data_IF_669019215603
#
_entry.id   IF_669019215603
#
_cell.length_a   1.000
_cell.length_b   1.000
_cell.length_c   1.000
_cell.angle_alpha   90.00
_cell.angle_beta   90.00
_cell.angle_gamma   90.00
#
_symmetry.space_group_name_H-M   'P 1'
#
loop_
_entity.id
_entity.type
_entity.pdbx_description
1 polymer ?
#
# COMPACT_ATOMS: atom_id res chain seq x y z
N UNK A 1 11.89 -24.42 2.74
CA UNK A 1 10.96 -23.55 2.87
C UNK A 1 11.22 -21.84 2.30
N UNK A 2 9.91 -21.88 1.54
CA UNK A 2 9.35 -20.29 0.83
C UNK A 2 9.77 -19.05 1.97
N UNK A 3 9.27 -19.23 3.29
CA UNK A 3 9.06 -18.00 3.97
C UNK A 3 10.85 -17.66 3.94
N UNK A 4 11.80 -18.97 4.11
CA UNK A 4 12.90 -18.44 4.65
C UNK A 4 13.79 -17.53 3.27
N UNK A 5 13.34 -18.04 1.61
CA UNK A 5 13.42 -17.00 0.65
C UNK A 5 13.38 -15.82 0.28
N UNK A 6 12.07 -16.20 0.89
CA UNK A 6 11.07 -14.55 0.74
C UNK A 6 12.24 -13.31 1.53
N UNK A 7 12.82 -13.67 2.66
CA UNK A 7 13.22 -13.68 3.47
C UNK A 7 14.59 -12.89 3.01
N UNK A 8 15.40 -14.12 2.84
CA UNK A 8 16.47 -13.92 1.76
C UNK A 8 16.56 -12.78 0.85
N UNK A 9 15.44 -12.89 0.11
CA UNK A 9 15.24 -11.98 -0.91
C UNK A 9 15.67 -10.47 -0.21
N UNK A 10 14.89 -10.02 0.51
CA UNK A 10 14.66 -8.76 1.64
C UNK A 10 15.86 -8.42 2.29
N UNK A 11 16.96 -9.45 2.40
CA UNK A 11 18.03 -9.02 3.00
C UNK A 11 19.20 -8.25 1.56
N UNK A 12 18.99 -9.60 0.66
CA UNK A 12 20.15 -9.45 -0.54
C UNK A 12 19.67 -7.97 -0.95
N UNK A 13 18.10 -7.75 -1.02
CA UNK A 13 17.45 -6.20 -1.92
C UNK A 13 18.29 -5.24 -1.19
N UNK A 14 18.22 -5.23 -0.02
CA UNK A 14 18.63 -3.72 1.02
C UNK A 14 20.20 -4.19 0.70
N UNK A 15 21.21 -4.88 0.32
CA UNK A 15 22.51 -5.07 0.53
C UNK A 15 23.12 -4.94 -0.92
N UNK A 16 21.96 -5.37 -2.14
CA UNK A 16 22.60 -4.53 -3.18
C UNK A 16 22.19 -3.23 -3.68
N UNK A 17 21.20 -2.69 -2.90
CA UNK A 17 20.65 -0.93 -2.86
C UNK A 17 21.94 -0.28 -1.85
N UNK A 18 22.46 -1.25 -1.13
CA UNK A 18 23.72 0.19 -0.38
C UNK A 18 24.93 -0.12 -1.45
N UNK A 19 25.06 -1.60 -2.01
CA UNK A 19 26.11 -0.95 -2.81
C UNK A 19 26.23 -0.60 -4.49
N UNK A 20 24.46 0.61 -4.53
CA UNK A 20 24.45 1.37 -5.73
C UNK A 20 23.72 0.93 -6.85
N UNK A 21 23.38 -0.69 -6.50
CA UNK A 21 22.48 -1.51 -7.57
C UNK A 21 20.99 -1.48 -7.34
N UNK A 22 20.22 -0.59 -7.47
CA UNK A 22 19.31 -0.14 -7.38
C UNK A 22 17.83 -0.54 -7.82
N UNK A 23 18.59 -1.03 -9.30
CA UNK A 23 16.90 -1.43 -10.16
C UNK A 23 17.53 -3.54 -10.05
N UNK A 24 18.40 -3.74 -8.97
CA UNK A 24 18.39 -5.26 -8.77
C UNK A 24 17.53 -5.12 -7.53
N UNK A 25 18.09 -4.49 -6.85
CA UNK A 25 17.37 -4.35 -5.41
C UNK A 25 16.09 -4.31 -5.87
N UNK A 26 15.43 -3.45 -6.55
CA UNK A 26 14.03 -3.02 -6.58
C UNK A 26 12.92 -4.44 -6.95
N UNK A 27 14.11 -5.24 -7.49
CA UNK A 27 13.26 -6.61 -8.39
C UNK A 27 13.49 -7.29 -7.38
N UNK A 28 14.57 -7.75 -6.72
CA UNK A 28 14.39 -8.74 -5.50
C UNK A 28 13.43 -8.29 -4.25
N UNK A 29 13.43 -7.28 -4.18
CA UNK A 29 12.20 -6.42 -3.15
C UNK A 29 10.77 -6.61 -3.78
N UNK A 30 10.75 -6.24 -4.81
CA UNK A 30 9.05 -6.45 -5.50
C UNK A 30 8.87 -8.03 -5.20
N UNK A 31 9.75 -9.14 -5.67
CA UNK A 31 9.40 -10.22 -5.66
C UNK A 31 8.84 -10.75 -4.64
N UNK A 32 10.13 -10.48 -3.15
CA UNK A 32 9.34 -10.43 -1.88
C UNK A 32 8.63 -10.20 -1.28
N UNK A 33 7.62 -9.20 -1.83
CA UNK A 33 7.05 -8.22 -1.80
C UNK A 33 5.31 -9.03 -2.24
N UNK A 34 5.04 -9.60 -3.54
CA UNK A 34 4.69 -10.44 -4.27
C UNK A 34 4.41 -11.55 -2.97
N UNK A 35 5.52 -12.21 -2.64
CA UNK A 35 5.25 -13.56 -1.82
C UNK A 35 4.69 -13.52 -0.79
N UNK A 36 5.38 -12.35 -0.32
CA UNK A 36 4.22 -12.11 1.47
C UNK A 36 3.61 -11.94 1.47
N UNK A 37 3.24 -11.04 0.01
CA UNK A 37 1.22 -10.97 0.12
C UNK A 37 0.84 -12.03 -0.43
N UNK A 38 1.06 -12.86 -0.87
CA UNK A 38 0.42 -13.99 -1.30
C UNK A 38 0.52 -15.03 -0.19
N UNK A 39 0.77 -14.98 1.08
CA UNK A 39 0.82 -15.97 2.24
C UNK A 39 0.46 -14.66 3.21
N UNK A 40 -0.20 -13.74 2.94
CA UNK A 40 -0.62 -12.78 4.09
C UNK A 40 0.09 -12.43 5.00
N UNK A 41 1.13 -12.36 5.63
CA UNK A 41 2.55 -11.91 6.27
C UNK A 41 2.46 -10.69 6.41
N UNK A 42 1.48 -10.09 7.22
CA UNK A 42 1.70 -8.40 8.03
C UNK A 42 2.65 -7.92 7.96
N UNK A 43 3.92 -8.69 8.08
CA UNK A 43 4.62 -7.86 8.92
C UNK A 43 5.75 -8.34 7.84
N UNK A 44 6.44 -8.83 6.75
CA UNK A 44 7.54 -8.60 5.86
C UNK A 44 7.09 -7.89 4.74
N UNK A 45 5.82 -7.60 4.61
CA UNK A 45 5.98 -6.68 3.11
C UNK A 45 6.05 -4.98 3.65
N UNK A 46 6.06 -4.70 4.73
CA UNK A 46 5.93 -3.51 4.90
C UNK A 46 7.67 -2.54 5.20
N UNK A 47 8.89 -3.93 5.19
CA UNK A 47 9.99 -3.43 5.02
C UNK A 47 10.47 -3.60 3.57
N UNK A 48 9.79 -4.65 3.15
CA UNK A 48 9.93 -4.25 1.07
C UNK A 48 9.82 -3.04 0.75
N UNK A 49 7.86 -2.81 1.47
CA UNK A 49 7.29 -1.01 0.63
C UNK A 49 8.46 -0.32 1.27
N UNK A 50 9.01 -0.04 2.33
CA UNK A 50 10.23 1.18 2.88
C UNK A 50 11.23 1.32 2.00
N UNK A 51 12.18 -0.51 2.34
CA UNK A 51 13.19 -0.30 1.02
C UNK A 51 12.84 0.09 -0.42
N UNK A 52 11.67 -0.27 -1.14
CA UNK A 52 11.28 0.47 -2.37
C UNK A 52 10.87 1.89 -2.45
N UNK A 53 10.61 3.02 -1.23
CA UNK A 53 10.33 3.90 -0.61
C UNK A 53 11.88 4.69 -0.95
N UNK A 54 12.47 4.47 -0.44
CA UNK A 54 13.80 4.60 -0.49
C UNK A 54 14.86 4.18 -1.60
N UNK A 55 14.60 3.14 -2.50
CA UNK A 55 15.05 3.40 -4.11
C UNK A 55 14.48 4.33 -4.80
N UNK A 56 13.15 4.33 -4.62
CA UNK A 56 11.99 5.29 -5.18
C UNK A 56 12.94 6.96 -5.29
N UNK A 57 13.43 7.11 -4.05
CA UNK A 57 13.78 8.34 -4.22
C UNK A 57 15.13 8.79 -4.45
N UNK A 58 15.74 7.90 -4.08
CA UNK A 58 17.28 7.81 -4.81
C UNK A 58 17.11 7.56 -6.53
N UNK A 59 16.46 7.38 -7.17
CA UNK A 59 15.50 7.39 -8.60
C UNK A 59 15.10 8.90 -8.81
N UNK A 60 14.61 9.45 -7.79
CA UNK A 60 13.78 10.89 -8.12
C UNK A 60 12.48 10.64 -8.40
N UNK A 61 11.81 9.73 -8.03
CA UNK A 61 10.43 9.15 -8.42
C UNK A 61 10.06 9.40 -7.23
N UNK A 62 10.30 11.27 -6.37
CA UNK A 62 9.97 11.89 -5.11
C UNK A 62 8.59 11.65 -5.21
N UNK A 63 7.56 11.80 -5.77
CA UNK A 63 6.42 12.06 -5.27
C UNK A 63 5.44 10.35 -5.17
N UNK A 64 6.23 9.65 -5.70
CA UNK A 64 5.94 7.84 -5.73
C UNK A 64 6.42 7.63 -3.88
N UNK A 65 7.81 7.84 -4.03
CA UNK A 65 8.22 7.52 -2.55
C UNK A 65 7.29 8.79 -1.38
N UNK A 66 7.39 9.39 -1.59
CA UNK A 66 6.00 10.59 -0.52
C UNK A 66 4.92 9.98 -0.25
N UNK A 67 4.29 9.46 -1.60
CA UNK A 67 2.88 8.26 -1.58
C UNK A 67 3.13 7.07 -0.59
N UNK A 68 4.40 6.67 -0.77
CA UNK A 68 4.24 5.35 -0.36
C UNK A 68 4.50 5.54 1.20
N UNK A 69 5.42 6.26 1.50
CA UNK A 69 5.73 6.96 2.78
C UNK A 69 4.18 7.51 3.76
N UNK A 70 3.43 8.04 3.17
CA UNK A 70 1.95 7.98 3.28
C UNK A 70 1.39 6.92 3.53
N UNK A 71 1.27 5.99 2.80
CA UNK A 71 0.90 4.19 2.98
C UNK A 71 1.46 3.53 3.92
N UNK A 72 2.62 4.05 4.45
CA UNK A 72 3.05 3.69 5.56
C UNK A 72 2.46 3.98 7.20
N UNK A 73 2.28 5.17 7.20
CA UNK A 73 2.27 5.67 8.22
C UNK A 73 1.17 5.15 9.28
N UNK A 74 0.22 4.32 8.56
CA UNK A 74 -1.44 3.74 9.20
C UNK A 74 -0.06 2.11 9.93
N UNK A 75 1.27 2.36 9.67
CA UNK A 75 1.56 1.08 10.53
C UNK A 75 2.54 1.41 11.27
N UNK A 76 2.60 2.68 11.98
CA UNK A 76 3.85 3.41 12.93
C UNK A 76 3.56 2.12 14.27
N UNK A 77 2.74 1.70 15.09
CA UNK A 77 2.74 1.02 15.90
C UNK A 77 2.19 0.31 16.74
N UNK A 78 3.36 -1.22 15.86
CA UNK A 78 3.17 -2.07 16.27
C UNK A 78 4.47 -2.95 16.31
N UNK A 79 5.72 -2.80 15.89
CA UNK A 79 6.90 -3.57 15.34
C UNK A 79 7.88 -3.78 16.47
N UNK A 80 8.35 -4.96 16.60
CA UNK A 80 9.00 -5.63 17.31
C UNK A 80 10.07 -5.81 16.32
N UNK A 81 10.61 -5.36 15.87
CA UNK A 81 11.89 -5.47 14.65
C UNK A 81 13.46 -6.05 15.41
N UNK A 82 13.96 -6.62 14.53
CA UNK A 82 15.55 -7.01 15.07
C UNK A 82 16.61 -5.57 14.98
N UNK A 83 17.09 -5.13 16.38
CA UNK A 83 17.71 -3.99 16.75
C UNK A 83 18.13 -3.17 15.47
N UNK A 84 19.20 -3.91 14.50
CA UNK A 84 19.79 -2.95 13.79
C UNK A 84 19.12 -2.61 12.48
N UNK A 85 17.69 -3.57 11.92
CA UNK A 85 17.00 -2.86 11.32
C UNK A 85 16.04 -2.08 11.40
N UNK A 86 15.67 -2.05 12.64
CA UNK A 86 14.90 -0.69 13.53
C UNK A 86 15.88 1.00 13.36
N UNK A 87 16.99 0.91 13.36
CA UNK A 87 18.18 2.05 13.68
C UNK A 87 18.45 2.62 11.87
N UNK A 88 18.33 1.19 11.32
CA UNK A 88 18.69 1.38 9.36
C UNK A 88 17.40 2.00 8.85
N UNK A 89 16.32 1.25 9.60
CA UNK A 89 14.79 1.93 8.85
C UNK A 89 14.41 3.49 9.39
N UNK A 90 14.59 3.55 10.59
CA UNK A 90 14.26 5.02 10.62
C UNK A 90 15.31 6.28 10.21
N UNK A 91 16.89 5.86 10.21
CA UNK A 91 17.76 6.74 9.44
C UNK A 91 16.84 6.95 7.65
N UNK A 92 16.74 5.91 7.31
CA UNK A 92 16.56 5.83 5.69
C UNK A 92 15.41 6.88 5.71
N UNK A 93 14.31 6.02 6.45
CA UNK A 93 13.00 6.80 6.46
C UNK A 93 13.34 7.93 6.28
N UNK A 94 13.73 8.60 7.27
CA UNK A 94 14.23 10.17 7.62
C UNK A 94 14.67 11.24 6.31
N UNK A 95 16.10 9.97 5.92
CA UNK A 95 16.65 10.66 4.46
C UNK A 95 15.76 10.87 3.04
N UNK A 96 14.70 9.47 2.95
CA UNK A 96 13.97 9.33 2.26
C UNK A 96 12.73 10.51 1.95
N UNK A 97 11.81 10.80 3.50
CA UNK A 97 11.31 11.99 3.44
C UNK A 97 11.56 13.19 3.48
N UNK A 98 12.56 13.64 3.64
CA UNK A 98 13.64 14.97 3.14
C UNK A 98 13.85 15.04 2.12
N UNK A 99 14.47 13.97 1.63
CA UNK A 99 14.84 14.26 0.14
C UNK A 99 13.60 14.41 -0.78
N UNK A 100 12.02 13.83 -0.14
CA UNK A 100 10.80 13.86 -1.36
C UNK A 100 10.14 15.64 -0.89
N UNK A 101 10.50 15.60 0.57
CA UNK A 101 10.26 17.21 0.71
C UNK A 101 10.58 18.34 -0.05
N UNK A 102 12.01 17.92 0.09
CA UNK A 102 12.90 19.11 -0.81
C UNK A 102 12.61 18.67 -2.61
N UNK A 103 12.67 18.07 -3.02
CA UNK A 103 12.54 18.08 -4.55
C UNK A 103 10.75 18.43 -4.86
N UNK A 104 9.92 18.31 -3.84
CA UNK A 104 8.67 18.45 -4.42
C UNK A 104 7.82 19.68 -3.53
N UNK A 105 8.71 19.98 -2.57
CA UNK A 105 8.11 21.31 -1.75
C UNK A 105 7.04 20.93 -1.03
N UNK A 106 6.72 21.69 -0.06
CA UNK A 106 5.94 21.29 1.14
C UNK A 106 4.36 20.93 0.70
N UNK A 107 3.30 21.94 -0.55
CA UNK A 107 1.82 21.95 -0.91
C UNK A 107 1.74 20.01 -1.42
N UNK A 108 2.98 19.68 -2.80
CA UNK A 108 3.14 18.61 -3.50
C UNK A 108 3.54 17.44 -2.49
N UNK A 109 4.36 17.32 -1.48
CA UNK A 109 4.84 16.30 -0.16
C UNK A 109 3.02 16.13 0.18
N UNK A 110 2.61 17.16 0.97
CA UNK A 110 1.44 16.75 1.61
C UNK A 110 0.09 16.20 0.80
N UNK A 111 0.41 16.78 -0.35
CA UNK A 111 -0.85 16.16 -1.44
C UNK A 111 -0.43 14.68 -1.96
N UNK A 112 0.91 13.70 -1.71
CA UNK A 112 1.24 12.89 -2.38
C UNK A 112 1.16 12.44 -1.23
N UNK A 113 1.85 12.40 0.06
CA UNK A 113 1.83 11.68 1.28
C UNK A 113 -0.07 11.44 1.92
N UNK A 114 -0.80 12.29 1.89
CA UNK A 114 -1.85 12.13 2.39
C UNK A 114 -2.84 11.41 0.84
N UNK A 115 -2.44 11.07 -0.15
CA UNK A 115 -2.98 10.46 -1.21
C UNK A 115 -2.24 9.07 -0.39
N UNK A 116 -1.35 8.78 -0.42
CA UNK A 116 -0.65 7.43 0.62
C UNK A 116 -1.55 7.30 1.84
N UNK A 117 -1.32 8.46 2.53
CA UNK A 117 -2.63 7.94 3.46
C UNK A 117 -3.95 7.18 3.48
N UNK A 118 -4.30 7.71 2.30
CA UNK A 118 -6.12 6.68 1.74
C UNK A 118 -5.79 6.22 0.89
N UNK A 119 -4.94 5.20 0.60
CA UNK A 119 -5.08 4.42 -0.43
C UNK A 119 -5.26 3.34 1.12
N UNK A 120 -6.16 1.81 -0.13
CA UNK A 120 -6.57 0.61 0.69
C UNK A 120 -5.32 0.05 0.68
N UNK A 121 -5.26 -1.06 1.14
CA UNK A 121 -3.62 -1.98 1.60
C UNK A 121 -3.52 -2.44 -0.40
N UNK A 122 -4.50 -3.30 -0.81
CA UNK A 122 -4.47 -3.51 -2.21
C UNK A 122 -3.69 -2.46 -3.28
N UNK A 123 -4.35 -1.15 -2.79
CA UNK A 123 -3.52 -0.03 -4.07
C UNK A 123 -2.29 0.02 -3.48
N UNK A 124 -1.79 0.31 -2.27
CA UNK A 124 -0.55 -0.12 -1.76
C UNK A 124 0.33 -0.30 -2.31
N UNK A 125 0.12 -1.85 -2.23
CA UNK A 125 1.03 -3.14 -2.59
C UNK A 125 1.17 -3.00 -4.15
N UNK A 126 0.26 -2.67 -4.85
CA UNK A 126 0.02 -2.15 -6.22
C UNK A 126 1.07 -1.14 -6.89
N UNK A 127 1.00 -0.33 -5.83
CA UNK A 127 1.88 0.92 -6.12
C UNK A 127 3.12 0.31 -5.71
N UNK A 128 3.64 -0.01 -4.65
CA UNK A 128 4.59 -0.45 -4.09
C UNK A 128 5.70 -1.23 -5.84
N UNK A 129 4.68 -2.14 -5.75
CA UNK A 129 4.94 -3.18 -7.01
C UNK A 129 5.31 -2.99 -8.23
N UNK A 130 4.94 -0.99 -8.64
CA UNK A 130 5.11 -0.68 -9.76
C UNK A 130 3.86 -0.56 -10.60
N UNK A 131 2.92 -1.38 -10.57
CA UNK A 131 1.64 -1.90 -11.34
C UNK A 131 0.98 -0.41 -11.45
N UNK A 132 0.77 0.84 -10.37
CA UNK A 132 0.77 2.09 -10.70
C UNK A 132 1.49 3.13 -10.65
N UNK A 133 1.15 4.30 -11.59
CA UNK A 133 2.51 5.18 -10.81
C UNK A 133 1.84 6.23 -10.61
N UNK A 134 2.43 7.36 -10.08
CA UNK A 134 1.16 8.70 -9.33
C UNK A 134 2.08 9.58 -9.84
N UNK A 135 2.67 9.45 -10.82
CA UNK A 135 2.68 10.63 -11.63
C UNK A 135 2.31 10.34 -13.03
N UNK A 136 1.61 9.25 -13.43
CA UNK A 136 0.97 9.88 -14.63
C UNK A 136 -0.85 9.88 -14.58
N UNK A 137 -1.14 10.17 -13.50
CA UNK A 137 -2.65 10.33 -12.80
C UNK A 137 -2.65 11.38 -12.60
N UNK A 138 -3.56 12.31 -13.72
CA UNK A 138 -3.79 13.51 -14.09
C UNK A 138 -3.82 14.45 -12.37
N UNK A 139 -3.03 15.46 -12.37
CA UNK A 139 -4.02 16.25 -11.42
C UNK A 139 -4.90 16.97 -11.39
N UNK A 140 -5.94 16.42 -10.71
CA UNK A 140 -7.24 17.48 -10.60
C UNK A 140 -8.37 17.00 -11.92
N UNK A 141 -8.79 15.75 -11.47
CA UNK A 141 -10.00 14.92 -12.16
C UNK A 141 -11.07 15.00 -10.46
N UNK A 142 -11.80 15.46 -10.05
CA UNK A 142 -12.84 14.89 -9.24
C UNK A 142 -13.39 13.88 -9.68
N UNK A 143 -13.31 12.87 -9.04
CA UNK A 143 -13.42 11.39 -9.20
C UNK A 143 -15.19 11.47 -10.23
N UNK A 144 -14.90 10.95 -11.40
CA UNK A 144 -15.62 10.69 -12.07
C UNK A 144 -16.34 9.02 -11.37
N UNK A 145 -17.10 9.19 -11.12
CA UNK A 145 -18.08 8.38 -10.59
C UNK A 145 -17.95 6.91 -10.23
N UNK A 146 -16.91 6.99 -9.19
CA UNK A 146 -16.52 5.86 -7.98
C UNK A 146 -15.81 6.28 -7.35
N UNK A 147 -16.15 6.55 -6.07
CA UNK A 147 -15.20 7.42 -4.77
C UNK A 147 -14.30 5.73 -4.41
N UNK A 148 -15.09 4.64 -4.99
CA UNK A 148 -13.89 3.15 -4.67
C UNK A 148 -13.03 2.62 -6.05
N UNK A 149 -12.24 1.98 -5.81
CA UNK A 149 -11.38 1.81 -6.61
C UNK A 149 -12.46 0.53 -7.21
N UNK A 150 -11.26 -0.44 -8.01
CA UNK A 150 -12.06 -1.65 -9.11
C UNK A 150 -11.97 -3.07 -7.69
N UNK A 151 -11.02 -2.60 -6.59
CA UNK A 151 -11.16 -4.25 -5.80
C UNK A 151 -12.19 -3.64 -4.83
N UNK A 152 -12.05 -2.18 -4.21
CA UNK A 152 -13.33 -1.82 -3.47
C UNK A 152 -14.75 -1.96 -3.43
N UNK A 153 -15.09 -1.86 -4.46
CA UNK A 153 -16.02 -2.12 -5.61
C UNK A 153 -16.48 -3.32 -5.51
N UNK A 154 -15.77 -4.28 -5.79
CA UNK A 154 -15.96 -5.86 -5.89
C UNK A 154 -16.40 -6.52 -4.17
N UNK A 155 -15.60 -5.70 -3.62
CA UNK A 155 -15.71 -5.77 -2.07
C UNK A 155 -17.33 -5.61 -1.43
N UNK A 156 -17.45 -4.47 -1.77
CA UNK A 156 -19.04 -3.72 -1.84
C UNK A 156 -20.10 -4.33 -2.16
N UNK A 157 -19.79 -5.20 -3.70
CA UNK A 157 -20.80 -6.08 -4.01
C UNK A 157 -20.77 -6.99 -3.82
N UNK A 158 -19.50 -8.33 -2.44
CA UNK A 158 -19.84 -8.71 -1.94
C UNK A 158 -20.38 -8.50 -0.45
N UNK A 159 -20.40 -7.51 0.27
CA UNK A 159 -20.62 -6.48 1.15
C UNK A 159 -22.43 -6.45 0.99
N UNK A 160 -22.56 -6.28 -0.08
CA UNK A 160 -24.44 -6.01 -0.08
C UNK A 160 -25.00 -7.28 -0.63
N UNK A 161 -23.83 -8.92 -0.89
CA UNK A 161 -24.52 -9.89 -1.06
C UNK A 161 -24.74 -10.68 0.42
N UNK A 162 -24.37 -9.99 1.66
CA UNK A 162 -24.58 -10.15 3.30
C UNK A 162 -23.28 -10.78 3.07
N UNK A 163 -22.30 -11.60 2.50
CA UNK A 163 -21.02 -11.79 2.86
C UNK A 163 -20.40 -11.13 3.96
N UNK A 164 -20.04 -12.28 4.67
CA UNK A 164 -18.96 -12.07 6.47
C UNK A 164 -17.28 -11.61 5.48
N UNK A 165 -16.59 -11.25 6.88
CA UNK A 165 -15.10 -10.79 6.08
C UNK A 165 -14.72 -12.19 5.84
N UNK A 166 -14.91 -13.00 6.23
CA UNK A 166 -14.65 -14.47 6.54
C UNK A 166 -15.12 -15.31 5.10
N UNK A 167 -16.04 -14.63 4.45
CA UNK A 167 -17.01 -15.12 3.15
C UNK A 167 -16.24 -14.80 1.67
N UNK A 168 -16.02 -12.89 2.05
CA UNK A 168 -15.22 -12.20 1.22
C UNK A 168 -14.09 -12.36 1.27
N UNK A 169 -13.52 -12.80 2.07
CA UNK A 169 -11.65 -13.37 2.36
C UNK A 169 -11.68 -14.68 1.66
N UNK A 170 -12.45 -15.75 1.29
CA UNK A 170 -12.60 -16.98 0.74
C UNK A 170 -13.00 -16.12 -0.71
N UNK A 171 -13.69 -16.06 -1.46
CA UNK A 171 -14.57 -15.62 -2.07
C UNK A 171 -12.98 -15.09 -2.97
N UNK A 172 -12.29 -14.14 -2.49
CA UNK A 172 -11.47 -13.40 -3.37
C UNK A 172 -9.85 -13.73 -2.84
N UNK A 173 -9.71 -15.05 -2.29
CA UNK A 173 -8.54 -15.27 -1.92
C UNK A 173 -7.69 -15.02 -1.56
N UNK A 174 -7.84 -13.92 0.04
CA UNK A 174 -7.16 -13.17 0.62
C UNK A 174 -7.14 -13.77 2.18
N UNK A 175 -6.36 -13.53 3.19
CA UNK A 175 -6.83 -12.83 4.42
C UNK A 175 -8.12 -12.68 5.12
N UNK A 176 -8.61 -12.69 6.37
CA UNK A 176 -10.17 -12.32 6.55
C UNK A 176 -9.43 -11.49 7.29
N UNK A 177 -8.26 -10.46 7.85
CA UNK A 177 -7.76 -9.28 8.62
C UNK A 177 -7.48 -8.28 7.33
N UNK A 178 -7.23 -8.85 5.98
CA UNK A 178 -7.21 -7.96 4.55
C UNK A 178 -8.76 -7.55 4.04
N UNK A 179 -9.43 -8.60 3.90
CA UNK A 179 -10.54 -7.77 3.61
C UNK A 179 -11.82 -7.23 4.70
N UNK A 180 -11.16 -7.51 6.06
CA UNK A 180 -11.63 -6.65 7.36
C UNK A 180 -10.88 -5.13 7.20
N UNK A 181 -9.90 -4.79 6.99
CA UNK A 181 -9.21 -3.62 6.24
C UNK A 181 -9.78 -2.79 4.90
N UNK A 182 -9.93 -3.74 4.13
CA UNK A 182 -11.08 -3.10 3.08
C UNK A 182 -11.92 -2.62 3.25
N UNK A 183 -12.69 -3.00 3.91
CA UNK A 183 -14.45 -2.58 4.32
C UNK A 183 -14.10 -1.52 5.23
N UNK A 184 -13.00 -1.33 6.10
CA UNK A 184 -12.62 -0.30 7.33
C UNK A 184 -12.46 1.01 5.67
N UNK A 185 -11.84 0.31 4.90
CA UNK A 185 -11.25 1.55 4.23
C UNK A 185 -12.32 2.05 3.10
N UNK A 186 -13.23 1.50 2.89
CA UNK A 186 -14.57 1.81 1.97
C UNK A 186 -15.46 2.31 3.12
N UNK A 187 -15.70 2.28 4.62
CA UNK A 187 -16.40 3.09 5.44
C UNK A 187 -15.67 4.25 5.53
N UNK A 188 -14.46 4.93 5.19
CA UNK A 188 -13.88 5.75 5.46
C UNK A 188 -13.78 6.92 3.95
N UNK A 189 -13.63 6.35 2.76
CA UNK A 189 -13.69 6.55 1.62
C UNK A 189 -15.40 7.14 1.31
N UNK A 190 -16.25 6.32 1.89
CA UNK A 190 -17.80 6.82 1.75
C UNK A 190 -18.06 7.98 3.00
N UNK A 191 -17.44 7.75 4.06
CA UNK A 191 -17.92 8.87 4.91
C UNK A 191 -19.32 8.12 6.08
N UNK A 192 -18.66 6.80 5.93
CA UNK A 192 -19.95 5.32 6.23
C UNK A 192 -18.91 5.31 7.75
N UNK A 193 -20.30 4.83 8.97
CA UNK A 193 -19.83 4.32 10.20
C UNK A 193 -20.11 2.98 10.80
N UNK A 194 -20.92 2.10 8.84
CA UNK A 194 -21.71 1.04 9.41
C UNK A 194 -21.50 0.08 8.24
N UNK A 195 -21.05 -1.26 7.84
CA UNK A 195 -21.12 -2.54 7.19
C UNK A 195 -22.27 -2.32 6.15
N UNK A 196 -23.67 -1.96 6.83
CA UNK A 196 -24.94 -2.32 6.39
C UNK A 196 -25.02 -0.96 5.17
N UNK A 197 -24.37 0.04 5.54
CA UNK A 197 -24.68 1.69 4.95
C UNK A 197 -23.94 1.09 3.43
N UNK A 198 -22.75 0.54 3.45
CA UNK A 198 -21.94 0.06 2.39
C UNK A 198 -22.72 -0.80 1.47
N UNK A 199 -23.64 -1.73 2.20
CA UNK A 199 -24.20 -2.93 1.42
C UNK A 199 -25.85 -2.10 0.61
N UNK A 200 -26.13 -0.68 1.15
CA UNK A 200 -27.23 -0.37 1.04
C UNK A 200 -26.87 0.95 -0.26
N UNK A 201 -25.36 1.33 -0.02
CA UNK A 201 -24.75 2.05 -1.37
C UNK A 201 -24.87 1.49 -2.68
N UNK A 202 -24.18 0.39 -2.48
CA UNK A 202 -23.91 -0.69 -3.39
C UNK A 202 -24.81 -1.01 -4.07
N UNK A 203 -26.11 -1.61 -3.65
CA UNK A 203 -26.68 -1.93 -3.85
C UNK A 203 -27.89 -0.62 -4.76
N UNK A 204 -27.88 0.37 -4.51
CA UNK A 204 -28.57 1.69 -5.18
C UNK A 204 -27.97 1.81 -6.39
N UNK A 205 -26.20 1.37 -6.55
CA UNK A 205 -25.58 1.46 -7.22
C UNK A 205 -25.87 0.39 -8.49
N UNK A 206 -26.37 -0.92 -8.15
CA UNK A 206 -25.81 -2.04 -8.72
C UNK A 206 -27.54 -2.01 -9.86
N UNK A 207 -28.52 -1.03 -9.00
CA UNK A 207 -30.18 -1.02 -10.28
C UNK A 207 -29.79 0.68 -10.83
N UNK A 208 -28.96 1.01 -10.54
CA UNK A 208 -28.62 2.31 -11.93
C UNK A 208 -27.64 2.38 -12.86
N UNK A 209 -26.85 0.93 -13.07
CA UNK A 209 -26.42 0.43 -14.23
C UNK A 209 -27.03 -0.94 -15.18
#
# INVERSE_FOLDING_TARGET
DRWVRAYGKTVLGVALWLQGDAQRAAALERESLRFQHSIDDLRGYRFNIEVLAWIAAGQGQHRRAATLLGFLRRYEQGIHMLPFRYKLVIRQHGECESRAREALGKPAFEAAFSRGAGLSYDEGIALALGETDPANEPPGEEASWSPLTRRETEIARLVAQGMSNKEIAAALVIAQRTAEGHVEHILNKLGFNSRTQIAVWAKERDTRA
#
